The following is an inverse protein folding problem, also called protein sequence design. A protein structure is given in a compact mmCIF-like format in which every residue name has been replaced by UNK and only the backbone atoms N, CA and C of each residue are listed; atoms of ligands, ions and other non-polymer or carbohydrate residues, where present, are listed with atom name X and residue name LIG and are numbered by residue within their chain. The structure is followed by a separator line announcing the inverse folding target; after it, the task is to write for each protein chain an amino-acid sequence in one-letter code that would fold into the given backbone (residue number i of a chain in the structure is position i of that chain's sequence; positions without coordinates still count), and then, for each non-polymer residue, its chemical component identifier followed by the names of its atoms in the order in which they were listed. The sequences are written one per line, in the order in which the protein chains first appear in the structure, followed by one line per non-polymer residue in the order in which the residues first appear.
data_IF_824662783833
#
_entry.id   IF_824662783833
#
_cell.length_a   1.000
_cell.length_b   1.000
_cell.length_c   1.000
_cell.angle_alpha   90.00
_cell.angle_beta   90.00
_cell.angle_gamma   90.00
#
_symmetry.space_group_name_H-M   'P 1'
#
loop_
_entity.id
_entity.type
_entity.pdbx_description
1 polymer ?
#
# COMPACT_ATOMS: atom_id res chain seq x y z
N UNK A 1 25.70 -3.32 17.61
CA UNK A 1 25.04 -2.21 16.35
C UNK A 1 23.75 -1.81 16.63
N UNK A 2 23.80 -0.80 16.02
CA UNK A 2 22.06 0.52 16.17
C UNK A 2 21.14 -0.53 15.61
N UNK A 3 20.13 -0.01 15.94
CA UNK A 3 18.65 -0.43 15.72
C UNK A 3 18.51 -0.18 13.98
N UNK A 4 19.03 1.46 13.84
CA UNK A 4 19.25 1.32 12.05
C UNK A 4 20.06 0.93 11.51
N UNK A 5 21.05 0.35 12.17
CA UNK A 5 21.75 -0.56 11.21
C UNK A 5 21.00 -2.14 10.48
N UNK A 6 20.21 -2.53 12.09
CA UNK A 6 20.07 -3.58 11.70
C UNK A 6 18.43 -3.77 10.84
N UNK A 7 17.91 -2.17 10.30
CA UNK A 7 16.76 -2.04 10.08
C UNK A 7 17.14 -2.09 8.45
N UNK A 8 18.44 -1.13 8.31
CA UNK A 8 19.56 -1.02 6.98
C UNK A 8 19.08 -2.36 6.58
N UNK A 9 20.08 -3.31 7.20
CA UNK A 9 20.32 -4.70 6.26
C UNK A 9 19.31 -5.29 6.35
N UNK A 10 18.11 -5.29 7.07
CA UNK A 10 16.63 -6.02 7.04
C UNK A 10 16.09 -5.71 5.72
N UNK A 11 16.39 -4.07 4.94
CA UNK A 11 15.39 -3.62 3.85
C UNK A 11 16.33 -4.17 2.60
N UNK A 12 17.61 -4.58 2.98
CA UNK A 12 18.77 -4.30 2.12
C UNK A 12 18.49 -5.60 0.87
N UNK A 13 19.08 -5.57 -0.33
CA UNK A 13 18.49 -6.54 -1.71
C UNK A 13 19.42 -6.50 -2.54
N UNK A 14 19.77 -7.68 -3.26
CA UNK A 14 20.78 -7.26 -4.09
C UNK A 14 20.30 -6.57 -5.29
N UNK A 15 19.32 -6.56 -5.96
CA UNK A 15 18.29 -6.35 -6.66
C UNK A 15 17.94 -5.03 -5.69
N UNK A 16 18.43 -4.05 -6.79
CA UNK A 16 17.82 -2.61 -7.05
C UNK A 16 16.25 -2.42 -6.55
N UNK A 17 15.32 -3.13 -7.23
CA UNK A 17 13.72 -2.84 -7.27
C UNK A 17 13.53 -3.80 -6.00
N UNK A 18 13.91 -4.81 -5.90
CA UNK A 18 13.14 -5.48 -4.68
C UNK A 18 13.66 -4.64 -3.36
N UNK A 19 15.42 -4.06 -3.29
CA UNK A 19 15.52 -3.17 -2.12
C UNK A 19 14.55 -1.65 -2.24
N UNK A 20 14.01 -1.26 -3.16
CA UNK A 20 13.08 -0.24 -3.07
C UNK A 20 11.40 -0.91 -2.22
N UNK A 21 11.14 -1.97 -3.42
CA UNK A 21 9.82 -2.75 -2.66
C UNK A 21 10.05 -2.97 -0.93
N UNK A 22 10.95 -3.25 -1.02
CA UNK A 22 11.31 -3.84 0.80
C UNK A 22 11.00 -2.37 1.59
N UNK A 23 11.66 -1.05 1.15
CA UNK A 23 11.32 -0.17 1.76
C UNK A 23 10.26 0.07 1.64
N UNK A 24 9.36 0.49 0.44
CA UNK A 24 8.03 0.35 0.64
C UNK A 24 7.23 -0.50 1.39
N UNK A 25 7.12 -1.60 1.28
CA UNK A 25 6.52 -2.49 2.64
C UNK A 25 6.86 -2.23 3.43
N UNK A 26 7.84 -1.53 4.03
CA UNK A 26 8.25 -1.39 5.35
C UNK A 26 7.33 0.13 6.14
N UNK A 27 7.51 1.13 4.82
CA UNK A 27 6.45 2.39 5.74
C UNK A 27 4.98 1.95 5.50
N UNK A 28 4.45 1.45 4.53
CA UNK A 28 2.84 1.03 4.61
C UNK A 28 2.73 0.37 5.93
N UNK A 29 3.74 -1.08 6.26
CA UNK A 29 3.49 -1.71 6.94
C UNK A 29 3.30 -1.04 8.68
N UNK A 30 4.64 -0.08 8.41
CA UNK A 30 4.79 0.44 10.09
C UNK A 30 3.71 1.65 10.37
N UNK A 31 3.05 1.96 9.19
CA UNK A 31 1.78 3.48 9.00
C UNK A 31 0.58 2.45 9.77
N UNK A 32 0.31 1.25 9.28
CA UNK A 32 -0.34 0.45 9.57
C UNK A 32 -0.95 0.59 11.22
N UNK A 33 -0.62 0.28 12.23
CA UNK A 33 -0.58 0.70 13.47
C UNK A 33 -1.24 1.93 13.88
N UNK A 34 -0.82 3.33 13.03
CA UNK A 34 -0.96 4.39 13.69
C UNK A 34 -2.71 4.91 12.68
N UNK A 35 -2.66 4.69 11.91
CA UNK A 35 -3.85 4.45 11.05
C UNK A 35 -5.24 4.49 11.73
N UNK A 36 -5.36 3.53 12.23
CA UNK A 36 -6.83 3.69 13.60
C UNK A 36 -6.81 5.16 14.39
N UNK A 37 -5.38 5.22 15.05
CA UNK A 37 -5.30 6.29 15.68
C UNK A 37 -5.54 7.92 15.33
N UNK A 38 -4.81 7.79 14.46
CA UNK A 38 -5.15 9.32 13.50
C UNK A 38 -6.94 9.66 12.88
N UNK A 39 -7.57 7.84 12.76
CA UNK A 39 -8.02 8.02 11.41
C UNK A 39 -9.49 8.38 12.84
N UNK A 40 -9.31 7.36 14.12
CA UNK A 40 -10.49 7.65 15.68
C UNK A 40 -10.51 9.48 15.67
N UNK A 41 -9.13 10.17 15.55
CA UNK A 41 -8.90 11.55 16.32
C UNK A 41 -9.59 12.02 15.35
N UNK A 42 -9.04 12.03 14.00
CA UNK A 42 -10.37 12.99 12.56
C UNK A 42 -11.59 12.84 12.90
N UNK A 43 -12.28 11.44 12.96
CA UNK A 43 -14.01 11.38 12.98
C UNK A 43 -14.60 11.34 14.26
N UNK A 44 -13.47 11.55 15.29
CA UNK A 44 -14.11 12.13 16.54
C UNK A 44 -14.84 11.14 17.60
N UNK A 45 -14.91 9.83 17.34
CA UNK A 45 -15.34 8.49 17.08
C UNK A 45 -14.28 7.72 17.81
N UNK A 46 -13.81 6.84 18.70
CA UNK A 46 -13.92 6.19 19.55
C UNK A 46 -13.87 4.47 18.81
N UNK A 47 -13.60 3.56 18.78
CA UNK A 47 -13.87 2.82 18.15
C UNK A 47 -12.55 1.08 17.84
N UNK A 48 -12.55 0.86 18.79
CA UNK A 48 -11.46 -0.48 18.90
C UNK A 48 -11.97 -1.30 17.41
N UNK A 49 -12.74 -1.57 16.75
CA UNK A 49 -13.03 -2.17 15.67
C UNK A 49 -12.39 -1.38 14.06
N UNK A 50 -11.64 -0.41 14.43
CA UNK A 50 -11.30 0.49 13.51
C UNK A 50 -9.67 -0.04 13.58
N UNK A 51 -9.21 -1.47 14.52
CA UNK A 51 -7.71 -1.51 14.52
C UNK A 51 -7.75 -2.65 13.68
N UNK A 52 -9.11 -3.27 13.77
CA UNK A 52 -8.68 -4.46 12.61
C UNK A 52 -8.07 -4.21 11.12
N UNK A 53 -8.18 -2.76 10.63
CA UNK A 53 -7.38 -2.23 9.46
C UNK A 53 -6.11 -2.45 9.54
N UNK A 54 -5.35 -2.80 10.69
CA UNK A 54 -3.82 -2.97 10.98
C UNK A 54 -3.81 -4.36 10.66
N UNK A 55 -4.09 -5.43 10.66
CA UNK A 55 -4.45 -6.54 10.35
C UNK A 55 -3.36 -7.10 9.17
N UNK A 56 -3.29 -6.10 8.04
CA UNK A 56 -2.33 -6.57 7.14
C UNK A 56 -0.71 -5.85 7.74
N UNK A 57 -0.67 -5.17 8.54
CA UNK A 57 0.31 -4.57 8.94
C UNK A 57 1.75 -5.36 9.02
N UNK A 58 1.45 -7.04 9.48
CA UNK A 58 2.49 -8.04 9.66
C UNK A 58 2.92 -8.74 8.59
N UNK A 59 2.17 -8.87 7.08
CA UNK A 59 1.87 -9.13 5.98
C UNK A 59 2.91 -7.86 4.96
N UNK A 60 3.16 -6.63 5.37
CA UNK A 60 3.75 -5.77 4.70
C UNK A 60 5.13 -6.07 5.50
N UNK A 61 5.33 -6.02 6.98
CA UNK A 61 6.20 -5.80 7.42
C UNK A 61 7.56 -7.52 6.85
N UNK A 62 6.56 -8.18 6.64
CA UNK A 62 6.78 -9.90 6.35
C UNK A 62 7.74 -9.85 4.68
N UNK A 63 7.04 -8.83 3.96
CA UNK A 63 7.60 -8.69 2.75
C UNK A 63 9.47 -8.87 2.29
N UNK A 64 10.45 -7.60 3.03
CA UNK A 64 11.64 -7.88 2.84
C UNK A 64 11.71 -9.90 3.19
N UNK A 65 11.42 -9.99 4.41
CA UNK A 65 11.83 -11.23 4.52
C UNK A 65 11.83 -12.23 3.48
N UNK A 66 10.49 -12.29 2.95
CA UNK A 66 9.72 -13.08 1.72
C UNK A 66 10.89 -12.67 0.20
N UNK A 67 11.64 -11.08 0.06
CA UNK A 67 12.46 -10.65 -0.80
C UNK A 67 13.76 -11.54 -0.44
N UNK A 68 14.36 -11.92 0.46
CA UNK A 68 15.33 -12.36 0.87
C UNK A 68 15.33 -13.60 -0.29
N UNK A 69 14.53 -14.16 -0.39
CA UNK A 69 14.00 -15.99 -0.66
C UNK A 69 13.85 -15.65 -1.74
N UNK A 70 13.23 -14.86 -2.66
CA UNK A 70 12.78 -14.73 -4.17
C UNK A 70 12.40 -13.64 -4.00
N UNK A 71 13.51 -12.57 -4.63
CA UNK A 71 13.31 -11.22 -4.85
C UNK A 71 11.67 -10.50 -6.31
N UNK A 72 11.77 -11.50 -7.07
CA UNK A 72 10.54 -11.38 -7.70
C UNK A 72 8.77 -11.62 -6.68
N UNK A 73 8.76 -12.69 -5.42
CA UNK A 73 7.94 -12.99 -4.72
C UNK A 73 7.73 -12.36 -3.76
N UNK A 74 8.92 -11.11 -3.42
CA UNK A 74 8.77 -9.91 -2.78
C UNK A 74 7.94 -8.72 -3.71
N UNK A 75 8.21 -8.83 -4.90
CA UNK A 75 7.79 -7.51 -5.55
C UNK A 75 6.87 -7.71 -5.94
N UNK A 76 6.22 -9.11 -6.21
CA UNK A 76 4.73 -9.39 -6.35
C UNK A 76 3.64 -9.23 -5.38
N UNK A 77 4.32 -9.73 -4.14
CA UNK A 77 3.83 -9.74 -2.76
C UNK A 77 2.79 -8.22 -2.79
N UNK A 78 3.93 -7.31 -2.46
CA UNK A 78 3.89 -5.91 -2.48
C UNK A 78 2.44 -5.17 -2.90
N UNK A 79 2.12 -5.41 -4.93
CA UNK A 79 0.98 -4.61 -4.95
C UNK A 79 -0.46 -5.90 -4.60
N UNK A 80 0.03 -7.03 -4.16
CA UNK A 80 -1.01 -8.25 -4.45
C UNK A 80 -1.84 -7.86 -2.99
N UNK A 81 -0.80 -7.45 -1.83
CA UNK A 81 -1.31 -7.84 -0.72
C UNK A 81 -1.80 -5.91 -0.47
N UNK A 82 -1.34 -5.08 -1.01
CA UNK A 82 -1.95 -3.90 -1.34
C UNK A 82 -3.47 -3.61 -1.26
N UNK A 83 -3.44 -4.57 -2.56
CA UNK A 83 -4.88 -4.39 -3.54
C UNK A 83 -5.50 -4.83 -2.07
N UNK A 84 -5.34 -6.53 -1.69
CA UNK A 84 -5.82 -7.07 -0.67
C UNK A 84 -6.69 -6.33 0.24
N UNK A 85 -5.98 -5.61 0.67
CA UNK A 85 -5.71 -5.17 2.27
C UNK A 85 -6.81 -3.31 1.56
N UNK A 86 -6.56 -3.18 0.67
CA UNK A 86 -7.36 -1.71 -0.35
C UNK A 86 -8.94 -2.38 0.06
N UNK A 87 -8.95 -3.21 -0.37
CA UNK A 87 -10.62 -4.02 -0.57
C UNK A 87 -11.10 -4.71 0.74
N UNK A 88 -10.24 -4.85 1.37
CA UNK A 88 -10.79 -5.29 2.90
C UNK A 88 -11.16 -4.21 3.41
N UNK A 89 -10.32 -3.10 3.69
CA UNK A 89 -10.73 -1.84 4.46
C UNK A 89 -11.90 -1.23 3.47
N UNK A 90 -11.45 -1.15 2.47
CA UNK A 90 -13.14 -0.72 1.72
C UNK A 90 -14.44 -1.56 2.26
N UNK A 91 -13.90 -2.57 2.63
CA UNK A 91 -15.40 -3.42 3.14
C UNK A 91 -16.13 -2.54 4.67
N UNK A 92 -14.74 -2.58 4.95
CA UNK A 92 -14.49 -2.67 6.71
C UNK A 92 -15.53 -1.04 6.82
N UNK A 93 -15.04 0.09 6.13
CA UNK A 93 -15.16 1.63 6.01
C UNK A 93 -16.04 1.98 5.62
N UNK A 94 -16.09 1.13 4.05
CA UNK A 94 -17.26 2.04 2.73
C UNK A 94 -16.49 2.77 2.20
N UNK A 95 -17.36 2.39 0.87
CA UNK A 95 -16.38 2.68 -0.59
C UNK A 95 -16.28 4.93 -0.07
N UNK A 96 -17.67 5.28 0.19
CA UNK A 96 -17.29 6.67 0.32
C UNK A 96 -16.46 7.23 1.30
N UNK A 97 -15.44 6.79 2.24
CA UNK A 97 -14.40 6.81 2.83
C UNK A 97 -13.09 7.25 2.16
N UNK A 98 -13.37 7.06 0.41
CA UNK A 98 -12.22 7.15 -0.65
C UNK A 98 -11.08 6.01 -0.07
N UNK A 99 -11.18 5.42 0.72
CA UNK A 99 -9.98 4.61 0.58
C UNK A 99 -9.64 3.33 -0.51
N UNK A 100 -10.64 3.41 -1.16
CA UNK A 100 -10.32 2.69 -2.52
C UNK A 100 -9.29 3.48 -3.74
N UNK A 101 -9.13 4.56 -3.38
CA UNK A 101 -7.73 5.67 -3.97
C UNK A 101 -6.82 4.85 -3.96
N UNK A 102 -6.47 4.33 -2.46
CA UNK A 102 -5.24 3.22 -2.32
C UNK A 102 -4.92 1.94 -3.58
N UNK A 103 -6.02 1.87 -4.13
CA UNK A 103 -5.78 1.04 -5.52
C UNK A 103 -4.76 1.60 -6.40
N UNK A 104 -4.96 3.09 -6.59
CA UNK A 104 -3.83 3.45 -7.43
C UNK A 104 -2.06 3.20 -7.05
N UNK A 105 -2.12 3.76 -5.74
CA UNK A 105 -0.68 2.97 -5.79
C UNK A 105 -0.19 1.18 -5.67
N UNK A 106 -1.26 0.99 -5.47
CA UNK A 106 -1.48 -1.02 -6.10
C UNK A 106 -0.59 -0.45 -7.39
N UNK A 107 -1.71 0.07 -8.33
CA UNK A 107 -1.20 -0.28 -9.66
C UNK A 107 0.14 0.53 -9.87
N UNK A 108 1.07 1.64 -9.44
CA UNK A 108 1.73 2.22 -9.79
C UNK A 108 3.16 1.14 -9.30
N UNK A 109 2.89 0.95 -8.08
CA UNK A 109 3.83 -0.28 -7.38
C UNK A 109 3.82 -1.72 -8.54
N UNK A 110 3.33 -1.90 -8.91
CA UNK A 110 3.18 -3.41 -10.06
C UNK A 110 3.51 -2.91 -11.23
N UNK A 111 3.47 -1.76 -11.96
CA UNK A 111 3.90 -0.63 -13.22
C UNK A 111 5.62 -0.62 -12.80
N UNK A 112 5.85 -0.31 -11.48
CA UNK A 112 7.06 -0.15 -11.16
C UNK A 112 8.81 -1.06 -10.72
N UNK A 113 7.29 -2.00 -9.99
CA UNK A 113 8.31 -3.08 -9.38
C UNK A 113 8.70 -4.24 -10.32
N UNK A 114 7.73 -4.19 -11.24
CA UNK A 114 8.23 -5.77 -12.13
C UNK A 114 8.94 -5.34 -13.13
N UNK A 115 9.71 -6.44 -14.06
CA UNK A 115 10.75 -5.97 -14.96
C UNK A 115 10.07 -6.26 -16.25
N UNK A 116 10.27 -5.35 -17.57
CA UNK A 116 9.79 -5.97 -18.96
C UNK A 116 9.31 -6.80 -19.47
N UNK A 117 10.45 -7.87 -18.85
CA UNK A 117 10.30 -9.31 -18.98
C UNK A 117 9.25 -10.50 -18.27
N UNK A 118 8.76 -9.73 -17.28
CA UNK A 118 8.13 -10.10 -16.32
C UNK A 118 6.57 -9.72 -16.21
N UNK A 119 6.66 -9.99 -17.83
CA UNK A 119 5.29 -9.13 -18.59
C UNK A 119 3.45 -9.67 -18.08
N UNK A 120 3.53 -10.65 -17.96
CA UNK A 120 2.65 -11.62 -17.64
C UNK A 120 2.15 -11.17 -15.65
N UNK A 121 3.31 -11.13 -14.90
CA UNK A 121 2.72 -10.56 -13.53
C UNK A 121 2.92 -9.31 -13.45
N UNK A 122 3.54 -8.32 -14.60
CA UNK A 122 3.00 -6.89 -14.62
C UNK A 122 1.59 -6.80 -15.15
N UNK A 123 1.07 -7.20 -15.92
CA UNK A 123 0.01 -7.09 -16.45
C UNK A 123 -1.41 -7.37 -15.59
N UNK A 124 -0.78 -8.81 -15.01
CA UNK A 124 -1.88 -9.20 -14.30
C UNK A 124 -2.12 -8.32 -13.18
N UNK A 125 -0.91 -8.19 -12.41
CA UNK A 125 -0.78 -7.02 -10.82
C UNK A 125 -1.50 -5.70 -11.61
N UNK A 126 -1.28 -5.31 -12.62
CA UNK A 126 -2.05 -3.39 -12.82
C UNK A 126 -3.31 -4.18 -13.49
N UNK A 127 -3.79 -5.08 -13.29
CA UNK A 127 -5.51 -5.31 -14.28
C UNK A 127 -5.74 -5.51 -13.12
N UNK A 128 -5.41 -6.37 -11.69
CA UNK A 128 -5.98 -7.02 -10.40
C UNK A 128 -6.90 -5.86 -9.87
N UNK A 129 -6.21 -4.83 -9.71
CA UNK A 129 -6.94 -3.66 -8.99
C UNK A 129 -7.89 -3.33 -9.35
N UNK A 130 -7.74 -2.64 -10.66
CA UNK A 130 -9.08 -2.54 -11.82
C UNK A 130 -9.95 -3.26 -11.34
N UNK A 131 -9.77 -4.23 -11.63
CA UNK A 131 -10.72 -5.59 -12.23
C UNK A 131 -11.31 -5.21 -10.59
N UNK A 132 -10.76 -5.54 -9.55
CA UNK A 132 -11.44 -5.56 -8.42
C UNK A 132 -12.32 -4.34 -8.08
N UNK A 133 -11.97 -3.63 -8.02
CA UNK A 133 -13.00 -1.85 -8.34
C UNK A 133 -14.27 -2.08 -9.09
N UNK A 134 -13.79 -2.40 -10.35
CA UNK A 134 -15.02 -2.61 -10.91
C UNK A 134 -16.11 -3.45 -10.61
N UNK A 135 -15.80 -4.52 -10.04
CA UNK A 135 -16.07 -5.98 -9.83
C UNK A 135 -16.88 -5.25 -8.53
N UNK A 136 -16.30 -5.27 -7.51
CA UNK A 136 -16.74 -5.05 -6.06
C UNK A 136 -16.77 -3.75 -5.62
N UNK A 137 -16.80 -2.70 -6.05
CA UNK A 137 -17.23 -1.27 -5.53
C UNK A 137 -19.12 -1.50 -5.80
N UNK A 138 -19.30 -1.69 -6.75
CA UNK A 138 -20.85 -2.17 -6.80
C UNK A 138 -21.67 -2.87 -5.34
N UNK A 139 -21.27 -3.71 -5.14
CA UNK A 139 -21.20 -4.64 -4.28
C UNK A 139 -21.07 -4.50 -2.72
N UNK A 140 -20.07 -3.54 -2.36
CA UNK A 140 -20.25 -3.41 -0.88
C UNK A 140 -21.12 -2.97 -0.36
N UNK A 141 -21.73 -1.89 -0.69
CA UNK A 141 -22.79 -1.15 0.17
C UNK A 141 -22.42 -0.70 0.91
N UNK A 142 -22.65 -0.50 2.33
CA UNK A 142 -22.01 0.43 3.36
C UNK A 142 -21.43 -0.42 3.60
N UNK A 143 -20.19 0.68 4.86
CA UNK A 143 -19.17 0.01 5.53
C UNK A 143 -20.09 -0.58 6.71
N UNK A 144 -18.91 -1.58 6.98
CA UNK A 144 -19.58 -2.47 8.06
C UNK A 144 -19.42 -1.64 9.65
N UNK A 145 -18.74 -0.92 9.69
CA UNK A 145 -18.42 0.13 10.86
C UNK A 145 -19.32 1.31 10.97
N UNK A 146 -20.42 1.35 9.44
CA UNK A 146 -21.48 2.36 9.90
C UNK A 146 -20.94 3.38 10.32
N UNK A 147 -20.04 4.73 9.60
CA UNK A 147 -20.03 5.62 9.50
C UNK A 147 -20.73 6.30 8.75
N UNK A 148 -21.20 8.09 9.66
CA UNK A 148 -22.18 8.75 9.31
C UNK A 148 -21.32 9.54 7.58
N UNK A 149 -22.26 10.09 7.25
CA UNK A 149 -21.56 10.88 6.23
C UNK A 149 -20.53 11.84 6.26
N UNK A 150 -20.79 12.74 7.19
CA UNK A 150 -19.76 13.63 8.08
C UNK A 150 -18.47 12.77 8.03
N UNK A 151 -18.45 11.75 8.68
CA UNK A 151 -17.25 10.76 8.99
C UNK A 151 -16.61 10.63 7.90
N UNK A 152 -17.83 9.79 6.54
CA UNK A 152 -16.91 9.54 5.45
C UNK A 152 -16.52 10.62 4.88
N UNK A 153 -16.53 11.68 4.85
CA UNK A 153 -16.24 12.73 3.93
C UNK A 153 -14.90 12.89 4.91
N UNK A 154 -14.98 13.19 6.38
CA UNK A 154 -13.46 13.09 6.53
C UNK A 154 -12.23 12.62 6.45
N UNK A 155 -12.89 10.95 6.42
CA UNK A 155 -12.38 10.31 5.63
C UNK A 155 -11.77 10.06 4.29
N UNK A 156 -12.81 10.79 3.71
CA UNK A 156 -12.10 10.83 2.14
C UNK A 156 -10.95 11.37 1.92
N UNK A 157 -10.89 13.14 2.72
CA UNK A 157 -10.07 13.75 2.67
C UNK A 157 -8.95 13.16 3.25
N UNK A 158 -8.75 12.15 4.07
CA UNK A 158 -7.56 11.50 4.61
C UNK A 158 -7.16 10.42 4.06
N UNK A 159 -8.05 9.32 3.35
CA UNK A 159 -7.44 9.26 2.25
C UNK A 159 -6.85 8.87 1.39
N UNK A 160 -7.49 10.58 0.73
CA UNK A 160 -7.39 10.74 -0.96
C UNK A 160 -5.70 11.83 -0.65
N UNK A 161 -5.42 12.81 0.96
CA UNK A 161 -3.92 13.03 0.74
C UNK A 161 -3.23 11.93 1.31
N UNK A 162 -3.16 10.41 2.25
CA UNK A 162 -2.85 9.32 1.97
C UNK A 162 -1.90 8.84 0.61
N UNK A 163 -2.89 8.90 0.00
CA UNK A 163 -2.83 8.14 -1.41
C UNK A 163 -2.10 9.34 -2.28
N UNK A 164 -2.14 10.51 -2.23
CA UNK A 164 -1.53 11.57 -2.77
C UNK A 164 0.38 11.57 -2.29
N UNK A 165 0.58 11.07 -1.33
CA UNK A 165 1.37 11.17 -0.23
C UNK A 165 2.42 10.25 -0.09
N UNK A 166 1.47 8.93 -0.64
CA UNK A 166 2.24 7.67 -1.29
C UNK A 166 2.51 7.67 -2.60
N UNK A 167 1.56 8.06 -3.43
CA UNK A 167 2.18 8.37 -4.91
C UNK A 167 2.84 8.95 -5.23
N UNK A 168 3.84 10.15 -4.60
CA UNK A 168 5.02 11.11 -4.43
C UNK A 168 5.83 10.56 -3.78
N UNK A 169 5.46 9.57 -2.77
CA UNK A 169 6.82 8.93 -1.96
C UNK A 169 7.11 7.55 -2.99
N UNK A 170 6.36 7.04 -4.16
CA UNK A 170 6.70 6.17 -4.85
C UNK A 170 7.59 6.50 -6.10
N UNK A 171 7.28 7.67 -6.67
CA UNK A 171 8.15 9.08 -7.61
C UNK A 171 9.26 9.12 -6.51
N UNK A 172 9.53 9.79 -5.34
CA UNK A 172 10.86 9.73 -4.82
C UNK A 172 11.71 8.62 -5.17
N UNK A 173 11.13 7.54 -4.60
CA UNK A 173 11.90 6.01 -4.30
C UNK A 173 12.30 5.45 -5.30
N UNK A 174 11.65 5.40 -6.36
CA UNK A 174 11.75 5.03 -7.68
C UNK A 174 12.30 5.60 -8.74
N UNK A 175 12.21 7.13 -8.62
CA UNK A 175 13.08 8.16 -9.25
C UNK A 175 14.61 7.64 -9.48
N UNK A 176 14.84 7.07 -7.77
CA UNK A 176 16.71 6.54 -7.67
C UNK A 176 16.93 5.70 -8.44
N UNK A 177 16.30 5.00 -9.07
CA UNK A 177 16.71 3.77 -9.90
C UNK A 177 16.94 4.00 -11.70
N UNK A 178 16.38 5.78 -11.92
CA UNK A 178 16.19 6.11 -13.47
C UNK A 178 17.88 6.29 -13.21
N UNK A 179 18.59 6.28 -14.64
CA UNK A 179 19.92 6.65 -14.69
C UNK A 179 19.77 8.11 -14.72
N UNK A 180 20.99 8.79 -14.39
CA UNK A 180 21.51 10.33 -14.48
C UNK A 180 21.77 9.90 -15.84
N UNK A 181 21.02 11.33 -16.74
CA UNK A 181 21.75 11.98 -17.77
C UNK A 181 22.99 11.97 -18.25
N UNK A 182 23.67 12.13 -18.79
CA UNK A 182 25.11 12.71 -19.21
C UNK A 182 25.10 13.55 -19.27
N UNK A 183 25.78 14.86 -18.81
CA UNK A 183 26.03 16.11 -18.14
C UNK A 183 26.47 16.42 -19.93
N UNK A 184 25.86 16.96 -20.73
CA UNK A 184 25.81 17.88 -22.29
C UNK A 184 27.17 18.45 -22.27
#
# INVERSE_FOLDING_TARGET
MTLSARLRAYLDHPDPLAATVNLVAFVVGANGPFYPLYAMALIGRPGAWLFITMAASPVFLAIPALARRNGLAGRIALPLFGTLNTLWCAKLIGPASGVELLLLPCIVIAGLSLRPSETLWRWGLIGLPMAAHLALSPVYGTGLLGFSPAQEAALFRLDLGSTATLLAFLGLVYGRLLPVAPET
#
